data_IF_853486674662
#
_entry.id   IF_853486674662
#
_cell.length_a   1.000
_cell.length_b   1.000
_cell.length_c   1.000
_cell.angle_alpha   90.00
_cell.angle_beta   90.00
_cell.angle_gamma   90.00
#
_symmetry.space_group_name_H-M   'P 1'
#
loop_
_entity.id
_entity.type
_entity.pdbx_description
1 polymer ?
#
# COMPACT_ATOMS: atom_id res chain seq x y z
N UNK A 1 -22.31 -18.50 8.80
CA UNK A 1 -22.19 -17.24 8.72
C UNK A 1 -22.12 -17.05 7.45
N UNK A 2 -22.70 -15.72 6.99
CA UNK A 2 -22.63 -15.39 5.65
C UNK A 2 -21.37 -14.79 4.97
N UNK A 3 -21.01 -14.80 3.94
CA UNK A 3 -19.87 -14.11 3.63
C UNK A 3 -19.74 -12.74 4.21
N UNK A 4 -20.50 -12.03 4.25
CA UNK A 4 -20.51 -10.29 4.50
C UNK A 4 -20.98 -10.32 5.93
N UNK A 5 -21.26 -12.03 6.94
CA UNK A 5 -21.28 -11.15 8.59
C UNK A 5 -19.64 -11.70 8.59
N UNK A 6 -19.12 -12.51 7.90
CA UNK A 6 -17.27 -12.41 8.08
C UNK A 6 -16.93 -11.11 7.85
N UNK A 7 -16.91 -10.17 6.93
CA UNK A 7 -16.40 -8.87 6.36
C UNK A 7 -16.82 -8.29 7.74
N UNK A 8 -18.10 -8.15 7.87
CA UNK A 8 -18.25 -7.48 8.90
C UNK A 8 -17.61 -7.90 10.55
N UNK A 9 -17.77 -8.87 10.67
CA UNK A 9 -16.84 -9.15 12.22
C UNK A 9 -15.06 -8.68 12.04
N UNK A 10 -14.51 -8.80 10.74
CA UNK A 10 -13.49 -8.04 10.48
C UNK A 10 -13.28 -7.02 10.47
N UNK A 11 -14.18 -6.11 10.11
CA UNK A 11 -13.81 -4.88 9.95
C UNK A 11 -14.58 -4.11 11.34
N UNK A 12 -15.28 -4.82 12.07
CA UNK A 12 -15.20 -4.46 13.19
C UNK A 12 -13.52 -5.05 14.52
N UNK A 13 -12.99 -5.66 14.11
CA UNK A 13 -11.75 -6.40 14.53
C UNK A 13 -10.45 -5.68 14.36
N UNK A 14 -10.87 -5.01 13.07
CA UNK A 14 -9.59 -3.65 12.17
C UNK A 14 -9.85 -2.57 13.19
N UNK A 15 -10.78 -2.29 13.30
CA UNK A 15 -11.81 -1.19 14.24
C UNK A 15 -11.28 -1.10 15.72
N UNK A 16 -10.87 -1.83 16.74
CA UNK A 16 -10.81 -2.40 17.56
C UNK A 16 -8.88 -2.19 17.87
N UNK A 17 -8.69 -3.01 16.74
CA UNK A 17 -7.23 -2.75 16.91
C UNK A 17 -6.53 -1.68 16.49
N UNK A 18 -7.06 -0.36 15.55
CA UNK A 18 -6.77 0.99 15.73
C UNK A 18 -7.59 1.57 16.59
N UNK A 19 -8.37 1.25 17.30
CA UNK A 19 -8.33 2.69 18.35
C UNK A 19 -7.16 1.98 19.68
N UNK A 20 -7.01 0.46 19.69
CA UNK A 20 -6.32 0.51 20.43
C UNK A 20 -4.37 0.86 20.45
N UNK A 21 -4.48 0.79 19.01
CA UNK A 21 -3.06 1.78 18.31
C UNK A 21 -3.34 3.36 18.93
N UNK A 22 -4.03 3.93 18.66
CA UNK A 22 -4.12 5.87 19.22
C UNK A 22 -4.07 5.43 20.67
N UNK A 23 -4.56 4.86 21.26
CA UNK A 23 -5.07 4.79 22.76
C UNK A 23 -3.31 4.44 23.47
N UNK A 24 -2.33 3.77 22.55
CA UNK A 24 -0.74 3.11 22.67
C UNK A 24 -0.03 4.22 22.38
N UNK A 25 -0.26 5.20 21.52
CA UNK A 25 0.40 6.49 21.11
C UNK A 25 -0.24 7.77 22.04
N UNK A 26 -0.83 7.70 22.87
CA UNK A 26 -0.98 8.68 23.94
C UNK A 26 -0.51 7.96 25.43
N UNK A 27 -0.18 6.60 25.12
CA UNK A 27 0.19 6.30 26.34
C UNK A 27 1.58 5.82 26.64
N UNK A 28 2.26 6.12 25.21
CA UNK A 28 3.98 5.37 25.25
C UNK A 28 4.66 7.03 24.31
N UNK A 29 4.48 7.58 23.81
CA UNK A 29 4.85 8.57 23.07
C UNK A 29 4.78 9.82 24.36
N UNK A 30 6.10 10.01 24.62
CA UNK A 30 6.10 11.26 24.84
C UNK A 30 6.59 12.38 25.14
N UNK A 31 7.20 12.70 23.63
CA UNK A 31 7.13 13.76 23.09
C UNK A 31 5.82 14.20 21.79
N UNK A 32 5.97 15.29 22.07
CA UNK A 32 4.87 15.89 20.97
C UNK A 32 5.08 15.23 19.16
N UNK A 33 6.09 15.45 19.09
CA UNK A 33 6.66 15.34 17.39
C UNK A 33 6.77 13.90 17.24
N UNK A 34 6.81 12.69 18.05
CA UNK A 34 6.76 11.23 17.84
C UNK A 34 5.17 11.14 17.85
N UNK A 35 4.58 11.87 18.99
CA UNK A 35 2.86 11.64 18.99
C UNK A 35 2.28 11.67 17.94
N UNK A 36 2.68 12.99 17.20
CA UNK A 36 2.42 13.36 15.98
C UNK A 36 2.25 12.35 14.84
N UNK A 37 3.36 12.43 14.78
CA UNK A 37 4.55 11.11 13.41
C UNK A 37 3.18 9.71 14.04
N UNK A 38 3.29 9.25 14.64
CA UNK A 38 2.31 8.37 15.19
C UNK A 38 1.02 8.00 15.07
N UNK A 39 0.64 9.77 14.92
CA UNK A 39 -1.27 9.91 14.39
C UNK A 39 -0.92 9.80 13.16
N UNK A 40 -0.02 10.35 12.31
CA UNK A 40 -0.08 10.56 10.92
C UNK A 40 0.01 9.35 10.21
N UNK A 41 0.26 8.18 10.54
CA UNK A 41 0.92 6.60 10.16
C UNK A 41 -0.98 6.59 10.67
N UNK A 42 -1.54 6.48 11.67
CA UNK A 42 -2.37 6.23 11.89
C UNK A 42 -3.49 6.52 11.19
N UNK A 43 -3.64 8.20 10.81
CA UNK A 43 -4.67 8.56 10.01
C UNK A 43 -4.41 7.59 8.31
N UNK A 44 -2.78 7.78 8.19
CA UNK A 44 -3.10 6.87 6.98
C UNK A 44 -4.00 5.33 6.57
N UNK A 45 -3.65 4.80 7.52
CA UNK A 45 -4.33 3.54 7.61
C UNK A 45 -5.96 3.39 7.90
N UNK A 46 -6.18 4.49 8.77
CA UNK A 46 -7.68 4.58 8.91
C UNK A 46 -8.23 5.09 7.55
N UNK A 47 -7.66 6.48 6.56
CA UNK A 47 -8.02 6.29 5.11
C UNK A 47 -7.87 5.05 4.61
N UNK A 48 -6.72 4.52 4.05
CA UNK A 48 -7.23 2.94 3.69
C UNK A 48 -8.18 2.09 4.09
N UNK A 49 -8.59 1.84 5.32
CA UNK A 49 -9.39 0.47 5.53
C UNK A 49 -10.87 1.47 5.24
N UNK A 50 -10.74 2.89 5.16
CA UNK A 50 -12.23 3.25 4.91
C UNK A 50 -12.65 3.11 3.20
N UNK A 51 -11.46 3.72 2.93
CA UNK A 51 -11.33 2.77 0.84
C UNK A 51 -12.16 1.56 0.95
N UNK A 52 -10.92 0.55 1.08
CA UNK A 52 -11.48 -0.53 1.35
C UNK A 52 -13.11 -1.19 1.78
N UNK A 53 -13.56 -0.76 2.86
CA UNK A 53 -15.11 -0.99 3.19
C UNK A 53 -15.89 0.11 1.97
N UNK A 54 -15.68 1.16 1.82
CA UNK A 54 -16.58 1.89 0.66
C UNK A 54 -16.43 0.98 -0.32
N UNK A 55 -14.99 0.73 -1.11
CA UNK A 55 -15.06 -0.16 -2.53
C UNK A 55 -16.03 -1.33 -1.98
N UNK A 56 -16.04 -2.19 -1.22
CA UNK A 56 -16.69 -3.77 -0.57
C UNK A 56 -17.71 -3.07 -0.60
N UNK A 57 -18.82 -1.91 -0.17
CA UNK A 57 -20.03 -1.62 0.02
C UNK A 57 -20.43 -1.49 -1.57
N UNK A 58 -19.23 -0.57 -2.51
CA UNK A 58 -19.69 0.09 -3.62
C UNK A 58 -19.51 -1.16 -4.52
N UNK A 59 -19.28 -2.20 -4.35
CA UNK A 59 -19.09 -3.42 -5.13
C UNK A 59 -20.40 -4.57 -5.30
N UNK A 60 -20.43 -4.53 -3.55
CA UNK A 60 -21.41 -5.14 -3.46
C UNK A 60 -22.81 -4.91 -3.51
N UNK A 61 -23.40 -3.55 -3.65
CA UNK A 61 -24.42 -2.93 -4.41
C UNK A 61 -24.47 -3.20 -5.80
N UNK A 62 -23.29 -3.21 -6.99
CA UNK A 62 -23.11 -3.21 -8.15
C UNK A 62 -23.89 -4.69 -8.64
N UNK A 63 -23.34 -6.02 -7.82
CA UNK A 63 -23.69 -7.20 -8.08
C UNK A 63 -25.14 -6.86 -7.49
N UNK A 64 -25.74 -6.43 -6.89
CA UNK A 64 -27.23 -6.42 -6.41
C UNK A 64 -28.17 -5.83 -7.22
N UNK A 65 -27.50 -5.02 -7.85
CA UNK A 65 -28.40 -4.17 -9.13
C UNK A 65 -27.89 -5.10 -10.50
N UNK A 66 -26.87 -5.43 -10.27
CA UNK A 66 -26.60 -6.88 -11.86
C UNK A 66 -27.63 -7.90 -11.20
N UNK A 67 -27.67 -8.21 -10.15
CA UNK A 67 -28.61 -9.26 -10.07
C UNK A 67 -30.02 -9.73 -10.15
N UNK A 68 -30.34 -8.12 -10.01
CA UNK A 68 -31.59 -7.94 -10.67
C UNK A 68 -32.00 -7.57 -11.66
N UNK A 69 -31.24 -6.92 -12.49
CA UNK A 69 -30.78 -6.74 -13.90
C UNK A 69 -30.91 -8.28 -14.69
N UNK A 70 -30.09 -9.08 -14.26
CA UNK A 70 -30.02 -10.38 -15.03
C UNK A 70 -31.22 -10.76 -14.41
N UNK A 71 -31.75 -11.05 -13.55
CA UNK A 71 -33.06 -11.85 -13.18
C UNK A 71 -34.52 -11.01 -14.19
N UNK A 72 -34.32 -10.48 -14.47
CA UNK A 72 -35.57 -9.10 -15.56
C UNK A 72 -35.18 -9.94 -16.94
N UNK A 73 -36.60 -10.24 -17.57
CA UNK A 73 -36.47 -10.79 -18.71
C UNK A 73 -36.62 -9.85 -20.19
N UNK A 74 -35.46 -9.17 -19.82
CA UNK A 74 -34.79 -8.06 -20.74
C UNK A 74 -33.30 -8.83 -21.82
N UNK A 75 -33.12 -8.29 -22.61
CA UNK A 75 -32.48 -9.15 -23.40
C UNK A 75 -30.80 -8.03 -23.24
N UNK A 76 -30.09 -9.21 -22.46
CA UNK A 76 -28.82 -8.26 -21.85
C UNK A 76 -27.99 -9.16 -23.80
N UNK A 77 -27.53 -7.73 -24.20
CA UNK A 77 -26.49 -7.62 -25.15
C UNK A 77 -25.25 -7.90 -25.11
N UNK A 78 -24.48 -7.44 -23.84
CA UNK A 78 -23.20 -7.26 -22.79
C UNK A 78 -23.36 -7.35 -21.48
N UNK A 79 -22.42 -8.25 -20.59
CA UNK A 79 -22.70 -8.34 -19.47
C UNK A 79 -21.65 -7.61 -18.75
N UNK A 80 -20.14 -7.37 -19.94
CA UNK A 80 -19.16 -6.51 -19.19
C UNK A 80 -19.53 -4.96 -19.00
N UNK A 81 -20.18 -4.03 -20.16
CA UNK A 81 -21.21 -3.08 -20.10
C UNK A 81 -22.41 -2.87 -18.98
N UNK A 82 -23.03 -3.96 -18.88
CA UNK A 82 -24.01 -3.52 -17.71
C UNK A 82 -23.50 -3.58 -16.39
N UNK A 83 -22.12 -4.47 -16.19
CA UNK A 83 -21.38 -4.20 -14.92
C UNK A 83 -20.89 -3.04 -14.56
N UNK A 84 -19.67 -2.67 -15.79
CA UNK A 84 -19.43 -1.19 -15.45
C UNK A 84 -20.66 -0.01 -15.29
N UNK A 85 -21.80 0.14 -15.84
CA UNK A 85 -23.04 0.60 -16.03
C UNK A 85 -23.29 0.50 -14.35
N UNK A 86 -23.56 -0.60 -13.50
CA UNK A 86 -23.95 -0.62 -12.46
C UNK A 86 -22.93 -0.17 -11.38
N UNK A 87 -21.46 -0.23 -11.85
CA UNK A 87 -20.82 0.61 -10.42
C UNK A 87 -20.68 1.42 -10.87
N UNK A 88 -20.26 2.21 -12.17
CA UNK A 88 -20.57 3.80 -12.39
C UNK A 88 -22.23 4.48 -12.23
N UNK A 89 -23.13 3.94 -11.88
CA UNK A 89 -24.29 4.48 -11.27
C UNK A 89 -24.01 4.47 -9.33
N UNK A 90 -23.25 3.60 -9.08
CA UNK A 90 -23.09 3.29 -7.66
C UNK A 90 -21.87 4.44 -7.61
N UNK A 91 -20.88 4.82 -8.20
CA UNK A 91 -19.76 5.79 -8.15
C UNK A 91 -20.20 6.98 -8.24
N UNK A 92 -21.08 7.33 -9.30
CA UNK A 92 -21.68 9.07 -9.99
C UNK A 92 -21.80 9.88 -8.40
N UNK A 93 -20.72 10.76 -8.12
CA UNK A 93 -20.87 11.82 -7.16
C UNK A 93 -20.16 11.37 -5.86
N UNK A 94 -19.39 9.98 -5.77
CA UNK A 94 -19.01 9.30 -4.56
C UNK A 94 -18.06 9.17 -4.56
N UNK A 95 -17.24 10.86 -4.04
CA UNK A 95 -15.90 10.92 -3.79
C UNK A 95 -15.41 10.45 -2.35
N UNK A 96 -15.11 9.61 -2.59
CA UNK A 96 -15.17 8.98 -0.74
C UNK A 96 -14.03 10.19 0.28
N UNK A 97 -15.26 10.65 1.22
CA UNK A 97 -15.12 11.65 2.36
C UNK A 97 -14.39 10.69 3.03
N UNK A 98 -13.41 10.17 3.76
CA UNK A 98 -12.93 9.45 5.19
C UNK A 98 -12.94 10.24 5.96
N UNK A 99 -14.00 11.24 6.01
CA UNK A 99 -14.21 12.20 6.98
C UNK A 99 -15.38 11.62 8.05
N UNK A 100 -16.48 11.09 6.75
CA UNK A 100 -17.66 10.57 6.89
C UNK A 100 -18.01 9.26 6.86
N UNK A 101 -16.70 8.46 6.94
CA UNK A 101 -16.76 6.95 7.53
C UNK A 101 -16.77 6.58 8.59
N UNK A 102 -17.64 5.33 8.95
CA UNK A 102 -17.86 4.88 9.86
C UNK A 102 -16.74 4.79 11.10
N UNK A 103 -15.13 4.05 9.97
CA UNK A 103 -14.17 3.65 10.38
C UNK A 103 -13.46 5.08 11.13
N UNK A 104 -13.58 5.93 10.46
CA UNK A 104 -13.14 7.54 11.00
C UNK A 104 -13.33 8.24 11.76
N UNK A 105 -14.92 7.95 12.00
CA UNK A 105 -15.61 8.34 12.59
C UNK A 105 -15.58 7.94 14.24
N UNK A 106 -15.11 6.44 14.27
CA UNK A 106 -15.23 5.47 15.25
C UNK A 106 -13.54 6.16 15.97
N UNK A 107 -12.69 5.89 15.25
CA UNK A 107 -11.22 6.18 16.17
C UNK A 107 -10.73 8.32 16.01
N UNK A 108 -11.49 8.77 15.20
CA UNK A 108 -11.02 10.00 15.59
C UNK A 108 -12.37 11.13 16.34
N UNK A 109 -13.99 10.17 16.57
CA UNK A 109 -14.95 10.71 16.88
C UNK A 109 -14.13 11.94 18.21
N UNK A 110 -14.77 13.30 17.82
CA UNK A 110 -14.49 14.54 19.28
C UNK A 110 -13.54 15.16 19.58
N UNK A 111 -12.69 14.60 18.55
CA UNK A 111 -11.11 15.70 18.55
C UNK A 111 -10.81 16.80 17.39
N UNK A 112 -10.15 17.98 17.80
CA UNK A 112 -9.52 18.87 17.51
C UNK A 112 -8.42 18.41 16.63
N UNK A 113 -8.03 17.18 16.89
CA UNK A 113 -6.44 16.79 17.09
C UNK A 113 -6.13 16.75 15.22
N UNK A 114 -7.22 16.55 14.44
CA UNK A 114 -6.75 16.07 12.93
C UNK A 114 -6.79 18.06 12.38
N UNK A 115 -5.79 18.82 12.58
CA UNK A 115 -5.03 19.90 12.34
C UNK A 115 -5.12 19.59 10.40
N UNK A 116 -6.11 19.84 10.34
CA UNK A 116 -6.58 20.19 9.03
C UNK A 116 -4.95 20.37 7.99
N UNK A 117 -4.03 19.61 7.24
CA UNK A 117 -3.14 19.78 6.54
C UNK A 117 -3.65 20.62 5.22
N UNK A 118 -4.32 21.58 5.56
CA UNK A 118 -4.65 22.41 4.44
C UNK A 118 -3.29 22.60 3.92
N UNK A 119 -2.70 22.50 2.65
CA UNK A 119 -1.45 22.43 1.98
C UNK A 119 -0.99 23.83 2.29
N UNK A 120 -0.03 24.24 2.67
CA UNK A 120 0.94 25.14 2.22
C UNK A 120 2.18 24.74 1.71
N UNK A 121 1.94 25.33 0.30
CA UNK A 121 3.37 24.85 -0.55
C UNK A 121 4.51 26.35 -0.21
N UNK A 122 5.42 25.41 0.65
CA UNK A 122 6.80 26.46 1.17
C UNK A 122 7.97 25.57 0.24
N UNK A 123 8.20 26.48 -1.11
CA UNK A 123 9.24 25.72 -1.33
C UNK A 123 10.38 26.47 -0.29
N UNK A 124 11.11 25.31 0.62
CA UNK A 124 12.05 25.83 1.14
C UNK A 124 12.90 24.07 1.10
N UNK A 125 14.64 24.40 0.74
CA UNK A 125 15.71 23.74 0.55
C UNK A 125 15.90 22.51 1.62
N UNK A 126 16.25 21.26 0.69
CA UNK A 126 16.87 20.10 1.59
C UNK A 126 17.89 19.86 2.70
N UNK A 127 16.57 19.37 3.40
CA UNK A 127 17.27 18.13 4.72
C UNK A 127 16.10 16.83 4.63
N UNK A 128 16.99 16.24 3.88
CA UNK A 128 16.36 14.34 4.04
C UNK A 128 15.92 14.03 5.36
N UNK A 129 14.83 13.70 5.36
CA UNK A 129 13.73 12.97 5.90
C UNK A 129 13.04 11.93 5.13
N UNK A 130 13.33 10.79 4.87
CA UNK A 130 12.75 10.01 4.29
C UNK A 130 11.37 9.76 4.38
N UNK A 131 10.65 10.68 3.52
CA UNK A 131 9.25 10.45 3.22
C UNK A 131 8.88 8.98 2.84
N UNK A 132 8.70 8.64 3.65
CA UNK A 132 7.52 7.23 3.42
C UNK A 132 7.00 6.70 1.79
N UNK A 133 7.56 6.80 0.92
CA UNK A 133 7.07 6.67 -0.68
C UNK A 133 5.74 6.75 -0.74
N UNK A 134 4.86 7.62 -0.63
CA UNK A 134 3.01 7.47 -1.31
C UNK A 134 2.79 6.50 -2.16
N UNK A 135 4.21 6.06 -3.21
CA UNK A 135 3.47 4.64 -3.80
C UNK A 135 3.69 3.61 -3.28
N UNK A 136 3.54 3.39 -1.83
CA UNK A 136 2.97 2.10 -1.45
C UNK A 136 1.37 2.24 -1.05
N UNK A 137 0.64 3.31 -1.81
CA UNK A 137 -0.90 2.73 -1.82
C UNK A 137 -0.89 2.01 -2.90
N UNK A 138 -1.74 1.04 -3.05
CA UNK A 138 -2.23 -0.10 -3.93
C UNK A 138 -2.86 0.59 -5.29
N UNK A 139 -2.17 1.16 -6.41
CA UNK A 139 -2.93 1.73 -7.39
C UNK A 139 -2.08 -0.20 -8.29
N UNK A 140 -2.82 -1.04 -8.97
CA UNK A 140 -2.42 -2.37 -9.65
C UNK A 140 -1.02 -1.93 -10.29
N UNK A 141 -0.13 -1.30 -9.81
CA UNK A 141 1.04 -0.88 -10.78
C UNK A 141 2.12 -1.40 -9.79
N UNK A 142 2.77 -2.55 -10.75
CA UNK A 142 3.82 -3.14 -9.96
C UNK A 142 5.11 -2.31 -9.70
N UNK A 143 5.64 -2.38 -8.49
CA UNK A 143 6.99 -1.28 -8.06
C UNK A 143 7.88 -2.53 -7.65
N UNK A 144 9.22 -2.17 -8.27
CA UNK A 144 10.46 -3.11 -7.84
C UNK A 144 10.25 -2.53 -6.81
N UNK A 145 10.62 -4.07 -6.19
CA UNK A 145 11.10 -4.09 -4.33
C UNK A 145 12.46 -2.93 -4.14
N UNK A 146 12.43 -2.12 -2.90
CA UNK A 146 13.70 -1.74 -2.82
C UNK A 146 14.92 -2.41 -1.80
N UNK A 147 15.97 -2.66 -2.03
CA UNK A 147 16.90 -3.39 -1.40
C UNK A 147 17.48 -3.04 0.20
N UNK A 148 17.45 -3.71 0.82
CA UNK A 148 17.72 -3.25 2.91
C UNK A 148 18.58 -3.23 2.84
N UNK A 149 19.69 -2.78 1.84
CA UNK A 149 21.34 -3.07 2.01
C UNK A 149 21.54 -1.69 1.47
N UNK A 150 21.71 -1.75 0.17
CA UNK A 150 22.03 -0.44 -0.71
C UNK A 150 20.91 0.47 -1.00
N UNK A 151 19.34 0.22 -0.23
CA UNK A 151 18.07 1.24 -0.26
C UNK A 151 18.04 1.83 -1.90
N UNK A 152 18.43 1.10 -2.68
CA UNK A 152 17.87 1.43 -4.25
C UNK A 152 16.94 0.49 -4.84
N UNK A 153 15.93 0.31 -5.92
CA UNK A 153 15.35 -0.71 -6.07
C UNK A 153 16.46 -1.39 -6.42
N UNK A 154 16.11 -2.70 -6.74
CA UNK A 154 16.33 -3.89 -6.99
C UNK A 154 16.67 -4.46 -8.54
N UNK A 155 17.61 -5.03 -9.36
CA UNK A 155 17.75 -4.63 -10.45
C UNK A 155 17.69 -6.22 -10.58
N UNK A 156 18.52 -6.97 -10.06
CA UNK A 156 18.91 -8.46 -10.14
C UNK A 156 18.30 -8.86 -8.95
N UNK A 157 17.13 -9.49 -8.90
CA UNK A 157 16.29 -10.23 -7.22
C UNK A 157 17.09 -11.61 -7.22
N UNK A 158 17.38 -11.31 -6.08
CA UNK A 158 18.12 -12.86 -4.95
C UNK A 158 17.48 -13.17 -3.71
N UNK A 159 16.46 -14.59 -3.99
CA UNK A 159 15.14 -14.53 -2.76
C UNK A 159 16.26 -15.24 -1.30
N UNK A 160 16.17 -15.39 -0.61
CA UNK A 160 16.59 -16.43 0.64
C UNK A 160 15.65 -17.69 0.84
N UNK A 161 16.38 -18.42 0.51
CA UNK A 161 15.28 -19.72 0.54
C UNK A 161 15.13 -20.44 2.29
N UNK A 162 15.27 -19.06 3.32
CA UNK A 162 15.64 -19.70 4.43
C UNK A 162 13.63 -18.86 4.85
N UNK A 163 14.05 -17.31 4.48
CA UNK A 163 12.55 -16.43 4.84
C UNK A 163 12.26 -15.87 3.72
N UNK A 164 12.62 -15.97 2.41
CA UNK A 164 11.63 -15.45 1.36
C UNK A 164 12.13 -13.93 0.99
N UNK A 165 12.79 -13.30 1.94
CA UNK A 165 13.47 -11.44 1.75
C UNK A 165 14.34 -11.78 0.13
N UNK A 166 14.01 -11.10 -0.09
CA UNK A 166 14.39 -10.35 -1.76
C UNK A 166 15.80 -9.70 -1.97
N UNK A 167 16.73 -9.24 -2.29
CA UNK A 167 17.89 -8.34 -2.14
C UNK A 167 18.56 -8.19 -3.60
N UNK A 168 19.25 -7.03 -3.64
CA UNK A 168 19.45 -7.04 -4.97
C UNK A 168 21.34 -7.51 -4.86
N UNK A 169 21.61 -8.42 -6.06
CA UNK A 169 22.64 -9.33 -5.99
C UNK A 169 24.03 -9.18 -5.40
N UNK A 170 24.38 -7.91 -6.01
CA UNK A 170 25.90 -7.61 -5.77
C UNK A 170 26.14 -6.89 -4.27
N UNK A 171 24.78 -6.41 -3.89
CA UNK A 171 24.27 -5.94 -2.55
C UNK A 171 24.86 -7.28 -1.47
N UNK A 172 23.72 -7.83 -1.34
CA UNK A 172 23.39 -9.01 -0.69
C UNK A 172 24.81 -10.00 -0.56
N UNK A 173 25.86 -10.17 -1.94
CA UNK A 173 27.05 -10.82 -1.81
C UNK A 173 28.10 -10.31 -1.36
N UNK A 174 27.83 -8.50 -1.70
CA UNK A 174 29.13 -8.08 -0.46
C UNK A 174 29.08 -8.09 0.74
N UNK A 175 27.47 -7.84 0.91
CA UNK A 175 27.19 -8.37 2.66
C UNK A 175 27.75 -9.51 3.10
N UNK A 176 27.32 -10.86 2.27
CA UNK A 176 27.73 -11.95 3.41
C UNK A 176 29.20 -12.44 3.16
N UNK A 177 29.99 -11.88 1.92
CA UNK A 177 31.17 -11.50 1.74
C UNK A 177 31.90 -11.00 3.28
N UNK A 178 31.21 -9.66 3.45
CA UNK A 178 32.00 -8.68 4.74
C UNK A 178 31.70 -9.29 6.19
N UNK A 179 30.18 -9.93 6.42
CA UNK A 179 30.07 -10.97 7.53
C UNK A 179 30.57 -12.10 8.17
N UNK A 180 30.90 -12.66 6.83
CA UNK A 180 31.31 -14.26 6.92
C UNK A 180 30.55 -15.13 7.27
N UNK A 181 30.59 -15.51 8.02
CA UNK A 181 29.76 -17.03 9.15
C UNK A 181 28.77 -16.50 9.86
N UNK A 182 29.00 -14.80 9.96
CA UNK A 182 27.70 -14.25 10.93
C UNK A 182 26.74 -13.55 10.14
N UNK A 183 26.64 -13.82 9.13
CA UNK A 183 26.20 -12.80 7.96
C UNK A 183 24.24 -14.03 8.30
N UNK A 184 23.92 -12.24 8.98
CA UNK A 184 22.17 -12.54 9.18
C UNK A 184 21.41 -12.16 8.01
N UNK A 185 20.04 -12.19 7.91
CA UNK A 185 18.78 -11.58 7.50
C UNK A 185 18.79 -9.62 7.39
N UNK A 186 19.53 -8.92 6.61
CA UNK A 186 19.48 -7.84 6.67
C UNK A 186 18.23 -6.65 7.35
N UNK A 187 16.65 -7.66 6.91
CA UNK A 187 15.28 -7.36 7.21
C UNK A 187 15.18 -7.27 8.83
N UNK A 188 15.09 -6.05 9.11
CA UNK A 188 14.80 -5.90 10.91
C UNK A 188 13.63 -7.04 11.11
N UNK A 189 14.03 -7.99 12.46
CA UNK A 189 13.12 -8.26 12.88
C UNK A 189 13.38 -10.05 12.21
N UNK A 190 13.70 -9.79 11.26
CA UNK A 190 13.57 -11.23 10.84
C UNK A 190 14.76 -12.32 11.66
N UNK A 191 14.22 -13.51 12.17
CA UNK A 191 14.81 -14.22 13.03
C UNK A 191 15.57 -15.30 12.65
N UNK A 192 16.04 -15.30 10.82
CA UNK A 192 16.83 -16.31 10.27
C UNK A 192 18.20 -15.88 11.07
N UNK A 193 18.82 -16.69 11.52
CA UNK A 193 20.05 -16.63 11.92
C UNK A 193 21.75 -16.91 11.14
N UNK A 194 21.30 -17.79 10.26
CA UNK A 194 22.05 -17.14 9.22
C UNK A 194 21.75 -17.42 7.53
N UNK A 195 22.40 -16.54 6.69
CA UNK A 195 22.30 -16.32 5.90
C UNK A 195 23.78 -16.83 4.59
N UNK A 196 23.33 -17.64 3.63
CA UNK A 196 24.92 -17.50 3.01
C UNK A 196 24.46 -17.94 1.54
N UNK A 197 25.23 -17.46 0.62
CA UNK A 197 25.19 -17.29 -0.81
C UNK A 197 24.78 -18.68 -1.45
N UNK A 198 25.04 -20.04 -0.78
CA UNK A 198 24.25 -20.77 -1.12
C UNK A 198 22.69 -20.84 -0.73
N UNK A 199 22.58 -20.20 0.02
CA UNK A 199 20.90 -20.05 0.72
C UNK A 199 20.07 -18.79 -0.34
N UNK A 200 20.70 -18.38 -1.29
CA UNK A 200 20.05 -17.47 -2.15
C UNK A 200 19.97 -17.88 -3.26
N UNK A 201 18.98 -17.96 -3.51
CA UNK A 201 18.16 -18.40 -5.53
C UNK A 201 18.00 -17.00 -6.32
N UNK A 202 18.36 -17.12 -7.50
CA UNK A 202 17.56 -15.52 -8.11
C UNK A 202 16.47 -15.76 -8.51
N UNK A 203 15.55 -14.87 -8.61
CA UNK A 203 14.20 -14.82 -9.17
C UNK A 203 13.91 -14.43 -10.15
N UNK A 204 13.59 -15.31 -10.75
CA UNK A 204 13.39 -14.76 -11.90
C UNK A 204 11.94 -14.41 -12.73
N UNK A 205 10.90 -15.14 -11.62
CA UNK A 205 9.43 -14.23 -12.05
C UNK A 205 9.30 -12.90 -11.68
N UNK A 206 10.45 -12.20 -10.53
CA UNK A 206 10.34 -11.18 -10.18
C UNK A 206 11.30 -10.26 -11.24
N UNK A 207 12.38 -11.07 -11.54
CA UNK A 207 13.32 -10.28 -12.60
C UNK A 207 13.00 -9.86 -13.78
N UNK A 208 11.35 -10.46 -14.37
CA UNK A 208 10.82 -10.62 -15.49
C UNK A 208 9.51 -9.52 -14.96
N UNK A 209 9.15 -9.16 -13.81
CA UNK A 209 8.21 -8.20 -13.70
C UNK A 209 9.58 -6.95 -13.35
N UNK A 210 10.46 -6.75 -12.86
CA UNK A 210 11.47 -5.63 -13.31
C UNK A 210 11.46 -5.40 -14.05
N UNK A 211 11.86 -5.85 -15.34
CA UNK A 211 12.32 -5.74 -16.69
C UNK A 211 10.84 -5.05 -17.16
N UNK A 212 9.44 -5.53 -17.43
CA UNK A 212 8.83 -5.09 -17.48
C UNK A 212 8.05 -3.76 -17.69
N UNK A 213 8.66 -3.23 -16.27
CA UNK A 213 8.72 -2.00 -15.27
C UNK A 213 9.45 -0.90 -16.01
N UNK A 214 10.79 -1.52 -15.96
CA UNK A 214 11.82 -0.87 -16.60
C UNK A 214 11.36 -0.25 -18.08
N UNK A 215 10.96 -1.12 -19.18
CA UNK A 215 10.77 -0.99 -20.76
C UNK A 215 9.63 0.25 -20.46
N UNK A 216 8.75 -0.38 -19.57
CA UNK A 216 6.98 1.00 -19.73
C UNK A 216 7.58 2.32 -19.06
N UNK A 217 8.74 2.60 -17.99
CA UNK A 217 8.74 3.31 -18.19
C UNK A 217 9.74 4.41 -18.35
N UNK A 218 10.91 4.02 -18.59
CA UNK A 218 11.48 4.38 -20.32
C UNK A 218 10.63 5.27 -21.31
N UNK A 219 9.29 4.70 -21.85
CA UNK A 219 8.73 5.31 -22.54
C UNK A 219 8.23 6.50 -22.55
N UNK A 220 8.19 6.69 -21.01
CA UNK A 220 7.23 7.61 -20.53
C UNK A 220 8.26 9.15 -20.00
N UNK A 221 8.87 8.63 -19.69
CA UNK A 221 10.74 9.78 -19.29
C UNK A 221 10.59 10.50 -20.53
N UNK A 222 10.61 9.67 -21.86
CA UNK A 222 11.22 10.37 -23.09
C UNK A 222 10.43 10.97 -24.04
N UNK A 223 8.82 10.66 -23.63
CA UNK A 223 8.00 11.90 -24.01
C UNK A 223 7.58 13.05 -23.35
N UNK A 224 8.50 13.17 -22.28
CA UNK A 224 8.91 14.01 -21.20
C UNK A 224 9.54 14.92 -21.99
N UNK A 225 10.57 14.65 -22.47
CA UNK A 225 11.86 15.44 -22.67
C UNK A 225 11.44 16.00 -24.12
N UNK A 226 10.60 15.85 -25.11
CA UNK A 226 10.31 16.18 -26.33
C UNK A 226 9.68 17.52 -26.38
N UNK A 227 8.66 18.43 -25.13
CA UNK A 227 7.68 18.66 -24.77
C UNK A 227 8.72 20.08 -24.40
N UNK A 228 9.96 20.18 -24.29
CA UNK A 228 10.26 21.24 -23.77
C UNK A 228 11.25 22.40 -24.36
N UNK A 229 11.60 22.38 -25.59
CA UNK A 229 12.12 23.04 -26.94
C UNK A 229 11.16 23.72 -27.60
N UNK A 230 10.14 25.13 -27.02
CA UNK A 230 9.83 26.31 -28.00
C UNK A 230 9.58 27.39 -27.37
#
# INVERSE_FOLDING_TARGET
MSSMQKTEDTLEKVTKSLKLWKKLISDVCENDETKQNQLNILETHVKLYSELEHNFNTTDKAFQNLDEKLNSPEKIEDIESLYQDCIDNVTTGSSINHQNSRVWQTIFKGHSDVKEVQKRSKKLDDAQYDTIDESLLCSNVFVPPVDPISKTKVKNPFKSKKCGHIYEFDSIASYIRSQGKKAKCPHIGCSSEQLRMTDLVKDNELQSQISQYEESHVSEEEEEEEDDDY
#
